data_IF_012421193338
#
_entry.id   IF_012421193338
#
_cell.length_a   1.000
_cell.length_b   1.000
_cell.length_c   1.000
_cell.angle_alpha   90.00
_cell.angle_beta   90.00
_cell.angle_gamma   90.00
#
_symmetry.space_group_name_H-M   'P 1'
#
loop_
_entity.id
_entity.type
_entity.pdbx_description
1 polymer ?
#
# COMPACT_ATOMS: atom_id res chain seq x y z
N UNK A 1 -4.31 2.19 -23.56
CA UNK A 1 -3.35 2.66 -22.74
C UNK A 1 -3.52 1.95 -21.50
N UNK A 2 -3.52 0.85 -21.12
CA UNK A 2 -3.71 0.50 -19.45
C UNK A 2 -2.15 0.54 -18.95
N UNK A 3 -2.42 1.90 -17.82
CA UNK A 3 -1.33 2.24 -17.25
C UNK A 3 -1.84 1.24 -15.52
N UNK A 4 -1.74 0.17 -15.78
CA UNK A 4 -2.11 -0.65 -14.49
C UNK A 4 -0.75 -1.76 -13.57
N UNK A 5 0.42 -1.52 -14.18
CA UNK A 5 1.41 -2.23 -13.90
C UNK A 5 2.31 -1.32 -13.40
N UNK A 6 3.01 -0.17 -13.58
CA UNK A 6 3.72 0.62 -13.22
C UNK A 6 3.65 1.30 -12.37
N UNK A 7 2.55 2.02 -12.02
CA UNK A 7 2.31 3.04 -10.71
C UNK A 7 1.86 2.42 -9.68
N UNK A 8 2.83 3.30 -8.30
CA UNK A 8 2.14 2.55 -6.95
C UNK A 8 1.39 3.26 -6.33
N UNK A 9 0.41 3.16 -5.99
CA UNK A 9 -0.74 3.14 -4.93
C UNK A 9 -0.83 4.40 -4.21
N UNK A 10 -1.53 5.02 -3.93
CA UNK A 10 -1.09 6.67 -3.07
C UNK A 10 -1.00 6.25 -1.95
N UNK A 11 -0.98 5.24 -1.18
CA UNK A 11 -0.36 5.15 0.07
C UNK A 11 0.91 4.72 0.22
N UNK A 12 2.13 4.42 -0.51
CA UNK A 12 2.97 4.32 -0.95
C UNK A 12 3.69 4.95 -0.45
N UNK A 13 4.72 5.02 0.22
CA UNK A 13 5.09 3.96 1.35
C UNK A 13 4.50 4.03 2.82
N UNK A 14 3.50 4.04 3.19
CA UNK A 14 2.76 3.67 4.28
C UNK A 14 3.16 2.27 4.30
N UNK A 15 3.55 2.55 6.33
CA UNK A 15 3.62 0.91 6.67
C UNK A 15 2.79 0.87 7.70
N UNK A 16 1.36 -0.03 7.61
CA UNK A 16 0.16 0.30 8.33
C UNK A 16 0.62 -1.19 9.38
N UNK A 17 -0.03 -1.10 11.08
CA UNK A 17 0.09 -2.03 12.25
C UNK A 17 -0.45 -3.56 11.45
N UNK A 18 0.20 -4.30 11.24
CA UNK A 18 0.19 -5.69 10.98
C UNK A 18 0.70 -5.91 9.74
N UNK A 19 1.39 -4.96 8.83
CA UNK A 19 1.92 -5.34 7.25
C UNK A 19 3.85 -5.19 7.20
N UNK A 20 4.26 -4.65 8.76
CA UNK A 20 5.45 -4.52 8.93
C UNK A 20 6.24 -5.54 8.16
N UNK A 21 6.27 -6.90 7.91
CA UNK A 21 7.26 -8.31 7.23
C UNK A 21 6.65 -8.42 5.86
N UNK A 22 5.56 -7.75 5.48
CA UNK A 22 5.32 -7.68 4.02
C UNK A 22 5.93 -6.69 3.21
N UNK A 23 5.66 -5.51 3.97
CA UNK A 23 6.21 -4.22 3.48
C UNK A 23 8.22 -4.02 3.55
N UNK A 24 8.51 -4.58 4.56
CA UNK A 24 10.08 -4.48 4.83
C UNK A 24 10.80 -5.58 3.94
N UNK A 25 9.69 -7.12 3.60
CA UNK A 25 10.32 -7.24 2.10
C UNK A 25 10.08 -6.58 0.94
N UNK A 26 9.46 -6.02 0.66
CA UNK A 26 8.98 -5.34 -0.53
C UNK A 26 9.73 -4.10 -0.56
N UNK A 27 10.20 -3.33 0.28
CA UNK A 27 11.08 -2.05 0.36
C UNK A 27 12.58 -2.55 0.17
N UNK A 28 13.05 -3.72 0.95
CA UNK A 28 13.96 -4.22 0.84
C UNK A 28 14.45 -4.91 -0.62
N UNK A 29 13.46 -5.22 -1.58
CA UNK A 29 13.58 -6.04 -2.66
C UNK A 29 13.67 -4.12 -3.54
N UNK A 30 12.78 -2.94 -3.42
CA UNK A 30 12.85 -2.66 -3.97
C UNK A 30 14.68 -1.33 -3.65
N UNK A 31 14.87 -1.02 -2.40
CA UNK A 31 16.55 -0.72 -2.21
C UNK A 31 17.69 -1.75 -2.42
N UNK A 32 17.27 -3.10 -3.10
CA UNK A 32 18.36 -3.47 -3.85
C UNK A 32 18.50 -3.83 -4.82
N UNK A 33 17.55 -3.17 -5.92
CA UNK A 33 17.63 -3.60 -7.14
C UNK A 33 17.78 -1.56 -7.64
N UNK A 34 17.33 -0.75 -6.93
CA UNK A 34 16.99 0.47 -7.38
C UNK A 34 18.01 1.23 -7.83
N UNK A 35 19.39 0.48 -8.15
CA UNK A 35 20.35 1.11 -8.79
C UNK A 35 20.84 0.88 -10.37
N UNK A 36 21.11 1.84 -11.23
CA UNK A 36 21.28 3.42 -10.74
C UNK A 36 20.47 4.26 -10.16
N UNK A 37 20.35 4.94 -9.70
CA UNK A 37 19.07 5.80 -9.35
C UNK A 37 18.79 6.83 -10.62
N UNK A 38 17.43 7.28 -10.78
CA UNK A 38 17.13 8.31 -11.85
C UNK A 38 17.22 7.70 -13.44
N UNK A 39 17.06 6.27 -13.32
CA UNK A 39 16.90 5.19 -15.04
C UNK A 39 15.49 5.35 -14.91
N UNK A 40 15.01 5.58 -15.73
CA UNK A 40 13.29 5.03 -15.78
C UNK A 40 12.77 3.59 -16.03
N UNK A 41 13.76 3.30 -16.79
CA UNK A 41 13.77 1.41 -17.22
C UNK A 41 14.36 0.64 -16.08
N UNK A 42 15.43 1.53 -15.40
CA UNK A 42 16.27 0.23 -14.17
C UNK A 42 14.76 0.31 -12.93
N UNK A 43 14.30 1.57 -12.45
CA UNK A 43 12.83 1.37 -11.82
C UNK A 43 11.79 0.68 -12.24
N UNK A 44 11.72 0.52 -13.76
CA UNK A 44 10.63 -0.74 -14.61
C UNK A 44 10.88 -1.99 -14.16
N UNK A 45 12.06 -2.13 -14.13
CA UNK A 45 12.52 -3.31 -14.20
C UNK A 45 12.57 -4.07 -12.22
N UNK A 46 13.06 -2.91 -11.90
CA UNK A 46 13.39 -3.04 -10.17
C UNK A 46 11.56 -3.67 -9.58
N UNK A 47 10.77 -2.99 -10.39
CA UNK A 47 9.06 -2.91 -10.18
C UNK A 47 8.39 -4.20 -10.17
N UNK A 48 9.22 -4.83 -11.56
CA UNK A 48 8.51 -5.72 -12.48
C UNK A 48 9.22 -7.24 -11.26
N UNK A 49 10.51 -7.37 -10.96
CA UNK A 49 11.28 -8.19 -10.28
C UNK A 49 10.86 -8.19 -8.60
N UNK A 50 9.96 -6.85 -8.03
CA UNK A 50 9.41 -7.20 -6.65
C UNK A 50 8.14 -6.96 -6.78
N UNK A 51 7.52 -7.75 -8.26
CA UNK A 51 6.09 -7.46 -8.29
C UNK A 51 4.78 -8.71 -7.13
N UNK A 52 5.69 -9.90 -6.85
CA UNK A 52 5.35 -10.87 -6.02
C UNK A 52 4.93 -9.59 -4.70
N UNK A 53 6.17 -9.07 -4.32
CA UNK A 53 6.38 -8.22 -3.00
C UNK A 53 5.25 -6.99 -2.98
N UNK A 54 5.16 -6.54 -4.12
CA UNK A 54 4.03 -5.42 -4.09
C UNK A 54 2.89 -5.90 -4.00
N UNK A 55 2.34 -6.82 -4.92
CA UNK A 55 0.84 -7.45 -4.49
C UNK A 55 0.75 -7.55 -2.95
N UNK A 56 1.83 -8.67 -2.19
CA UNK A 56 1.38 -8.45 -0.98
C UNK A 56 1.66 -7.90 -0.42
N UNK A 57 2.01 -6.45 -0.19
CA UNK A 57 1.97 -5.14 0.57
C UNK A 57 0.67 -4.50 0.00
N UNK A 58 0.85 -4.47 -1.01
CA UNK A 58 -0.72 -3.48 -1.58
C UNK A 58 -2.56 -4.13 -1.21
N UNK A 59 -2.08 -5.73 -0.85
CA UNK A 59 -3.29 -6.37 -0.68
C UNK A 59 -3.02 -6.01 0.92
N UNK A 60 -2.05 -6.59 1.99
CA UNK A 60 -2.19 -6.26 3.52
C UNK A 60 -2.55 -4.69 3.38
N UNK A 61 -1.99 -3.73 3.19
CA UNK A 61 -2.75 -2.39 3.26
C UNK A 61 -4.02 -1.74 2.99
N UNK A 62 -4.15 -2.41 1.55
CA UNK A 62 -5.53 -2.08 1.57
C UNK A 62 -6.90 -2.94 2.40
N UNK A 63 -6.45 -3.88 3.17
CA UNK A 63 -7.19 -4.74 4.12
C UNK A 63 -7.27 -3.79 5.32
N UNK A 64 -6.35 -2.90 5.65
CA UNK A 64 -6.05 -2.17 6.79
C UNK A 64 -6.90 -1.18 6.38
N UNK A 65 -7.20 -0.33 5.77
CA UNK A 65 -7.62 0.42 4.84
C UNK A 65 -8.93 0.26 5.01
N UNK A 66 -9.56 -0.72 4.36
CA UNK A 66 -10.56 -1.03 4.37
C UNK A 66 -11.60 -1.44 5.69
N UNK A 67 -10.58 -1.76 6.83
CA UNK A 67 -11.10 -2.05 8.04
C UNK A 67 -11.18 -0.93 8.96
N UNK A 68 -10.11 0.55 8.79
CA UNK A 68 -10.13 1.71 9.42
C UNK A 68 -11.30 2.34 8.78
N UNK A 69 -11.76 2.30 7.32
CA UNK A 69 -12.92 3.01 6.98
C UNK A 69 -13.93 2.68 7.45
N UNK A 70 -14.42 1.32 7.42
CA UNK A 70 -15.45 0.86 8.00
C UNK A 70 -15.38 1.35 9.89
N UNK A 71 -14.46 0.90 10.48
CA UNK A 71 -14.64 1.29 11.80
C UNK A 71 -14.75 2.96 11.93
N UNK A 72 -14.59 4.09 11.34
CA UNK A 72 -14.28 5.12 11.15
C UNK A 72 -15.88 5.70 10.60
N UNK A 73 -16.76 4.78 9.56
CA UNK A 73 -18.12 5.06 9.33
C UNK A 73 -18.56 4.68 10.76
N UNK A 74 -18.98 3.34 11.55
CA UNK A 74 -19.11 3.00 12.35
C UNK A 74 -18.97 4.42 13.85
N UNK A 75 -18.12 5.14 13.87
CA UNK A 75 -17.86 6.17 14.85
C UNK A 75 -19.06 6.86 14.23
N UNK A 76 -19.01 7.27 12.96
CA UNK A 76 -19.91 8.72 12.70
C UNK A 76 -21.42 8.36 12.62
N UNK A 77 -21.89 6.75 12.37
CA UNK A 77 -23.03 6.03 13.02
C UNK A 77 -23.66 6.57 14.26
N UNK A 78 -22.23 5.85 15.32
CA UNK A 78 -22.94 6.15 16.70
C UNK A 78 -23.20 7.49 17.66
N UNK A 79 -22.67 8.50 16.63
CA UNK A 79 -22.36 9.66 17.10
C UNK A 79 -24.20 9.96 16.55
N UNK A 80 -24.67 9.66 15.73
CA UNK A 80 -25.65 10.61 15.41
C UNK A 80 -26.82 9.97 16.24
N UNK A 81 -27.06 8.59 16.59
CA UNK A 81 -28.13 8.09 17.22
C UNK A 81 -27.77 8.54 18.60
N UNK A 82 -26.66 9.47 19.70
CA UNK A 82 -26.61 10.13 19.91
C UNK A 82 -27.36 11.21 20.06
N UNK A 83 -27.69 11.76 19.51
CA UNK A 83 -28.14 13.28 19.59
C UNK A 83 -29.64 13.06 19.27
N UNK A 84 -29.94 11.99 18.98
CA UNK A 84 -31.82 12.15 18.70
C UNK A 84 -32.57 11.41 20.12
N UNK A 85 -32.03 11.77 21.12
CA UNK A 85 -32.41 11.42 22.39
C UNK A 85 -32.94 12.74 23.47
#
# INVERSE_FOLDING_TARGET
MDGNGETMKPYFPAVLSGCEAVSDKFFKCLNENLQPYGDENSARNVVNQCQPLKKNYEKCTEEKLKKMKKNSLMFLTSYNERNNE
#
